data_IF_418220069903
#
_entry.id   IF_418220069903
#
_cell.length_a   1.000
_cell.length_b   1.000
_cell.length_c   1.000
_cell.angle_alpha   90.00
_cell.angle_beta   90.00
_cell.angle_gamma   90.00
#
_symmetry.space_group_name_H-M   'P 1'
#
loop_
_entity.id
_entity.type
_entity.pdbx_description
1 polymer ?
#
# COMPACT_ATOMS: atom_id res chain seq x y z
N UNK A 1 15.70 -13.32 -4.00
CA UNK A 1 14.57 -12.88 -3.24
C UNK A 1 13.47 -13.49 -4.65
N UNK A 2 12.64 -14.33 -3.99
CA UNK A 2 11.77 -14.78 -4.94
C UNK A 2 10.11 -14.75 -4.86
N UNK A 3 10.18 -13.83 -4.47
CA UNK A 3 8.91 -12.63 -4.51
C UNK A 3 7.18 -13.70 -4.86
N UNK A 4 7.13 -14.73 -4.46
CA UNK A 4 6.28 -15.54 -4.85
C UNK A 4 5.21 -16.43 -4.07
N UNK A 5 4.29 -15.70 -3.95
CA UNK A 5 3.27 -15.81 -3.18
C UNK A 5 1.95 -16.97 -3.18
N UNK A 6 1.55 -17.07 -2.06
CA UNK A 6 0.38 -17.98 -2.43
C UNK A 6 -0.77 -17.84 -0.77
N UNK A 7 -1.86 -17.72 -1.18
CA UNK A 7 -2.65 -16.65 -0.68
C UNK A 7 -2.33 -15.31 0.33
N UNK A 8 -1.40 -14.50 -0.66
CA UNK A 8 -1.29 -13.39 0.12
C UNK A 8 0.68 -13.75 1.09
N UNK A 9 1.02 -15.07 1.01
CA UNK A 9 2.00 -15.11 2.10
C UNK A 9 3.03 -16.08 1.14
N UNK A 10 4.22 -15.80 1.26
CA UNK A 10 5.59 -16.25 0.67
C UNK A 10 5.81 -17.86 0.79
N UNK A 11 5.88 -18.06 -0.41
CA UNK A 11 5.69 -19.54 -0.64
C UNK A 11 7.28 -20.00 -0.21
N UNK A 12 7.81 -20.87 1.12
CA UNK A 12 8.84 -21.76 1.48
C UNK A 12 9.56 -22.11 0.76
N UNK A 13 10.65 -21.65 0.68
CA UNK A 13 11.80 -23.26 -0.32
C UNK A 13 13.00 -22.79 -0.36
N UNK A 14 14.30 -23.37 -0.66
CA UNK A 14 15.34 -23.26 -0.51
C UNK A 14 16.29 -22.08 -1.26
N UNK A 15 15.26 -21.47 -1.82
CA UNK A 15 15.85 -20.11 -2.77
C UNK A 15 15.12 -19.03 -1.60
N UNK A 16 14.17 -19.08 -1.14
CA UNK A 16 13.35 -17.85 -0.07
C UNK A 16 14.42 -17.50 1.47
N UNK A 17 14.03 -16.81 1.40
CA UNK A 17 15.01 -16.22 3.07
C UNK A 17 13.75 -16.39 4.58
N UNK A 18 13.08 -18.08 4.14
CA UNK A 18 11.70 -18.25 5.00
C UNK A 18 12.95 -18.99 6.39
N UNK A 19 12.32 -18.55 7.80
CA UNK A 19 12.50 -19.21 8.93
C UNK A 19 11.53 -19.21 10.08
N UNK A 20 12.53 -20.49 10.39
CA UNK A 20 11.41 -20.65 11.50
C UNK A 20 13.16 -19.75 13.27
N UNK A 21 12.04 -18.77 13.67
CA UNK A 21 12.91 -17.79 14.90
C UNK A 21 12.42 -18.65 16.01
N UNK A 22 13.73 -18.67 16.79
CA UNK A 22 13.63 -18.65 18.29
C UNK A 22 12.24 -19.70 18.64
N UNK A 23 12.43 -20.64 18.18
CA UNK A 23 11.14 -22.25 18.98
C UNK A 23 11.86 -22.29 19.95
N UNK A 24 10.71 -21.91 20.83
CA UNK A 24 11.01 -21.81 22.37
C UNK A 24 9.31 -22.54 22.93
N UNK A 25 9.85 -23.14 24.35
CA UNK A 25 11.46 -24.00 24.44
C UNK A 25 11.87 -24.93 24.03
N UNK A 26 12.88 -24.88 23.41
CA UNK A 26 13.05 -26.66 22.70
C UNK A 26 14.13 -26.71 24.05
N UNK A 27 13.37 -27.74 25.27
CA UNK A 27 14.14 -28.45 26.26
C UNK A 27 15.02 -29.53 26.01
N UNK A 28 16.56 -29.42 26.53
CA UNK A 28 17.54 -30.01 25.78
C UNK A 28 18.19 -29.80 27.82
N UNK A 29 18.92 -31.37 28.04
CA UNK A 29 19.26 -31.56 28.90
C UNK A 29 21.18 -31.08 28.80
N UNK A 30 21.36 -29.97 29.29
CA UNK A 30 23.28 -29.89 29.53
C UNK A 30 23.98 -30.44 30.27
N UNK A 31 25.14 -30.36 29.97
CA UNK A 31 26.23 -31.20 30.91
C UNK A 31 26.39 -29.94 32.50
N UNK A 32 26.35 -30.98 33.07
CA UNK A 32 26.75 -29.93 34.79
C UNK A 32 28.54 -30.06 34.76
N UNK A 33 28.59 -28.51 35.10
CA UNK A 33 30.46 -28.43 35.53
C UNK A 33 30.97 -29.34 35.81
N UNK A 34 30.60 -30.10 37.22
CA UNK A 34 31.01 -30.66 37.93
C UNK A 34 30.37 -32.37 38.09
N UNK A 35 31.51 -33.59 38.58
CA UNK A 35 31.03 -34.52 38.00
C UNK A 35 29.86 -35.17 39.15
N UNK A 36 29.64 -36.07 38.62
CA UNK A 36 29.24 -36.80 37.35
C UNK A 36 27.49 -37.53 38.07
N UNK A 37 26.65 -37.40 36.96
CA UNK A 37 24.67 -38.50 37.03
C UNK A 37 23.93 -37.75 37.71
N UNK A 38 22.89 -36.70 37.16
CA UNK A 38 21.78 -37.20 36.35
C UNK A 38 21.86 -36.74 35.09
N UNK A 39 20.73 -37.01 34.03
CA UNK A 39 20.98 -37.09 32.57
C UNK A 39 21.44 -35.45 31.90
N UNK A 40 21.78 -34.46 33.36
CA UNK A 40 21.82 -32.74 32.42
C UNK A 40 21.21 -32.13 33.38
N UNK A 41 21.24 -30.94 33.23
CA UNK A 41 19.97 -29.98 33.57
C UNK A 41 19.28 -29.65 32.56
N UNK A 42 17.76 -30.12 32.87
CA UNK A 42 17.12 -29.30 31.61
C UNK A 42 16.96 -27.94 31.50
N UNK A 43 17.57 -27.40 30.30
CA UNK A 43 17.72 -26.03 29.94
C UNK A 43 16.79 -25.88 29.01
N UNK A 44 15.52 -24.71 28.91
CA UNK A 44 15.08 -24.52 26.81
C UNK A 44 15.78 -23.54 26.74
N UNK A 45 16.17 -24.25 25.19
CA UNK A 45 16.72 -23.65 24.21
C UNK A 45 15.81 -22.86 23.06
N UNK A 46 16.35 -21.71 22.44
CA UNK A 46 15.59 -21.08 21.31
C UNK A 46 16.22 -22.19 20.06
N UNK A 47 15.72 -22.70 19.28
CA UNK A 47 16.19 -23.06 17.95
C UNK A 47 15.75 -22.76 16.76
N UNK A 48 16.34 -23.02 15.63
CA UNK A 48 16.49 -22.30 14.45
C UNK A 48 16.31 -23.14 13.54
N UNK A 49 15.79 -22.53 12.15
CA UNK A 49 15.59 -23.50 10.75
C UNK A 49 15.43 -22.60 10.16
N UNK A 50 16.28 -22.95 8.85
CA UNK A 50 16.49 -22.25 8.09
C UNK A 50 15.79 -22.53 6.46
N UNK A 51 14.84 -21.93 5.72
CA UNK A 51 14.55 -22.41 4.34
C UNK A 51 16.07 -22.99 3.33
N UNK A 52 17.12 -22.36 3.71
CA UNK A 52 17.90 -22.90 2.65
C UNK A 52 18.04 -24.20 3.03
N UNK A 53 17.93 -24.98 3.90
CA UNK A 53 18.63 -26.47 4.21
C UNK A 53 17.31 -27.46 3.45
N UNK A 54 16.56 -26.51 3.24
CA UNK A 54 15.41 -27.60 2.55
C UNK A 54 15.71 -28.60 1.65
N UNK A 55 15.42 -29.67 2.06
CA UNK A 55 15.40 -31.00 0.99
C UNK A 55 13.93 -31.80 1.28
N UNK A 56 14.04 -32.87 0.16
CA UNK A 56 13.12 -33.53 -0.26
C UNK A 56 11.78 -32.61 -0.50
N UNK A 57 11.88 -31.58 -1.39
CA UNK A 57 11.24 -30.54 -1.75
C UNK A 57 10.40 -30.97 -3.18
N UNK A 58 9.72 -30.23 -3.98
CA UNK A 58 9.67 -30.26 -5.14
C UNK A 58 10.81 -31.06 -6.30
N UNK A 59 10.04 -31.82 -7.25
CA UNK A 59 11.14 -31.90 -8.31
C UNK A 59 10.41 -31.36 -9.42
N UNK A 60 9.53 -30.96 -9.72
CA UNK A 60 8.94 -30.03 -10.96
C UNK A 60 9.11 -28.74 -10.87
N UNK A 61 8.24 -28.20 -10.43
CA UNK A 61 8.47 -26.80 -9.54
C UNK A 61 9.63 -26.12 -8.69
N UNK A 62 9.62 -24.82 -9.12
CA UNK A 62 11.21 -24.31 -9.05
C UNK A 62 10.71 -22.96 -8.37
N UNK A 63 11.33 -22.54 -7.21
CA UNK A 63 11.51 -20.91 -6.90
C UNK A 63 12.94 -20.56 -6.36
N UNK A 64 13.46 -19.35 -7.53
CA UNK A 64 14.52 -19.09 -7.73
C UNK A 64 15.38 -19.78 -8.11
N UNK A 65 15.11 -20.87 -8.99
CA UNK A 65 16.13 -21.77 -9.56
C UNK A 65 15.94 -22.82 -8.65
N UNK A 66 15.70 -22.88 -7.38
CA UNK A 66 15.74 -24.56 -6.52
C UNK A 66 14.32 -24.66 -5.83
N UNK A 67 14.28 -25.86 -5.68
CA UNK A 67 13.74 -26.76 -4.52
C UNK A 67 12.48 -25.97 -3.67
N UNK A 68 11.00 -26.15 -4.07
CA UNK A 68 10.16 -25.73 -2.99
C UNK A 68 9.41 -26.63 -1.63
N UNK A 69 9.39 -25.84 -0.14
CA UNK A 69 8.26 -26.77 0.85
C UNK A 69 6.94 -27.25 0.07
N UNK A 70 6.87 -28.54 0.33
CA UNK A 70 5.58 -29.42 0.25
C UNK A 70 5.33 -30.31 1.62
N UNK A 71 3.68 -29.59 1.71
CA UNK A 71 3.30 -30.87 3.15
C UNK A 71 4.24 -32.52 2.88
N UNK A 72 4.08 -32.90 3.81
CA UNK A 72 4.91 -34.26 4.13
C UNK A 72 5.78 -35.10 3.59
N UNK A 73 7.03 -34.47 2.74
CA UNK A 73 7.62 -34.50 2.14
C UNK A 73 8.73 -33.86 2.32
N UNK A 74 9.08 -32.84 2.32
CA UNK A 74 10.09 -31.67 2.98
C UNK A 74 9.99 -31.58 3.84
N UNK A 75 11.51 -31.31 4.04
CA UNK A 75 11.97 -30.80 5.27
C UNK A 75 13.05 -29.91 5.55
N UNK A 76 13.51 -29.30 6.76
CA UNK A 76 14.89 -28.62 6.88
C UNK A 76 15.80 -29.54 7.53
N UNK A 77 17.11 -29.77 6.95
CA UNK A 77 17.55 -31.04 7.60
C UNK A 77 18.40 -30.61 8.70
N UNK A 78 18.34 -29.89 9.06
CA UNK A 78 19.20 -28.90 10.30
C UNK A 78 18.55 -28.07 10.74
N UNK A 79 18.29 -27.94 12.36
CA UNK A 79 18.29 -26.76 13.26
C UNK A 79 19.05 -26.50 14.01
N UNK A 80 19.44 -25.40 14.31
CA UNK A 80 20.18 -24.75 15.63
C UNK A 80 20.17 -24.51 16.71
N UNK A 81 20.90 -23.49 17.79
CA UNK A 81 20.42 -22.81 18.77
C UNK A 81 20.88 -23.81 20.02
N UNK A 82 20.30 -24.75 19.87
CA UNK A 82 20.09 -26.24 21.05
C UNK A 82 21.47 -26.99 21.32
N UNK A 83 22.85 -26.53 20.74
CA UNK A 83 23.63 -27.01 20.69
C UNK A 83 24.31 -27.50 21.83
N UNK A 84 24.21 -26.57 22.78
CA UNK A 84 24.63 -26.89 24.25
C UNK A 84 24.22 -27.51 25.39
N UNK A 85 22.90 -28.00 24.63
CA UNK A 85 22.23 -29.22 25.45
C UNK A 85 22.22 -30.52 25.14
N UNK A 86 23.94 -30.62 25.14
CA UNK A 86 24.75 -31.95 25.11
C UNK A 86 24.66 -33.14 25.62
N UNK A 87 24.06 -33.18 26.84
CA UNK A 87 24.15 -34.14 27.59
C UNK A 87 23.66 -35.40 26.86
N UNK A 88 24.15 -36.64 27.81
CA UNK A 88 23.73 -37.93 27.08
C UNK A 88 22.10 -37.86 26.92
N UNK A 89 20.99 -37.53 27.11
CA UNK A 89 19.82 -37.35 27.02
C UNK A 89 19.65 -36.72 25.87
N UNK A 90 20.30 -35.27 25.95
CA UNK A 90 20.07 -34.16 24.95
C UNK A 90 18.16 -33.65 25.22
N UNK A 91 17.86 -33.60 23.97
CA UNK A 91 16.06 -33.53 23.99
C UNK A 91 15.56 -34.41 24.91
N UNK A 92 14.68 -33.15 25.66
CA UNK A 92 13.53 -34.51 26.53
C UNK A 92 12.83 -35.50 25.54
N UNK A 93 11.93 -34.59 24.57
CA UNK A 93 11.46 -35.78 23.88
C UNK A 93 12.82 -36.52 23.12
N UNK A 94 13.12 -35.94 22.11
CA UNK A 94 13.62 -36.55 20.84
C UNK A 94 15.27 -37.73 20.99
N UNK A 95 15.84 -36.83 21.77
CA UNK A 95 16.86 -37.04 22.63
C UNK A 95 17.87 -36.84 21.45
N UNK A 96 17.94 -35.68 20.61
CA UNK A 96 18.23 -34.59 19.96
C UNK A 96 18.88 -33.27 20.28
N UNK A 97 19.84 -32.46 20.17
CA UNK A 97 20.16 -31.16 20.35
C UNK A 97 20.30 -30.55 18.99
N UNK A 98 20.17 -31.18 17.94
CA UNK A 98 20.36 -30.58 16.74
C UNK A 98 19.32 -31.75 15.84
N UNK A 99 18.39 -31.02 14.83
CA UNK A 99 17.51 -32.41 13.98
C UNK A 99 17.05 -31.36 13.23
N UNK A 100 16.45 -32.63 12.70
CA UNK A 100 15.35 -31.81 11.36
C UNK A 100 13.91 -30.73 12.02
N UNK A 101 13.75 -29.68 11.07
CA UNK A 101 12.16 -29.79 10.94
C UNK A 101 11.51 -29.92 9.93
N UNK A 102 10.28 -29.83 10.89
CA UNK A 102 8.99 -30.42 9.94
C UNK A 102 8.03 -29.65 9.93
N UNK A 103 7.27 -29.45 9.11
CA UNK A 103 5.99 -28.54 8.71
C UNK A 103 4.74 -29.26 9.50
N UNK A 104 3.70 -28.16 10.07
CA UNK A 104 2.71 -28.94 10.73
C UNK A 104 1.54 -28.40 10.37
N UNK A 105 1.54 -27.21 9.31
CA UNK A 105 0.14 -26.68 8.06
C UNK A 105 1.24 -26.56 7.19
N UNK A 106 0.03 -25.86 5.69
CA UNK A 106 0.54 -25.55 4.93
C UNK A 106 -1.15 -24.88 4.07
N UNK A 107 -0.83 -24.50 2.47
CA UNK A 107 -1.65 -23.82 1.97
C UNK A 107 -2.88 -24.80 2.05
N UNK A 108 -4.09 -23.87 1.61
CA UNK A 108 -5.46 -25.00 1.75
C UNK A 108 -5.89 -25.56 0.03
N UNK A 109 -5.37 -24.58 -0.56
CA UNK A 109 -5.60 -24.79 -2.01
C UNK A 109 -4.66 -24.20 -2.76
N UNK A 110 -3.53 -24.24 -2.84
CA UNK A 110 -2.04 -23.88 -3.73
C UNK A 110 -1.02 -24.99 -3.26
N UNK A 111 -0.86 -26.34 -4.59
CA UNK A 111 -0.63 -27.11 -4.54
C UNK A 111 0.79 -26.89 -5.76
N UNK A 112 1.74 -27.45 -5.57
CA UNK A 112 3.17 -28.09 -6.35
C UNK A 112 3.00 -29.58 -6.24
N UNK A 113 3.59 -30.11 -7.24
CA UNK A 113 3.54 -31.53 -7.14
C UNK A 113 2.52 -31.99 -6.86
N UNK A 114 1.34 -31.84 -7.16
CA UNK A 114 0.02 -32.31 -6.25
C UNK A 114 0.18 -31.82 -4.72
N UNK A 115 0.97 -32.10 -4.38
CA UNK A 115 1.17 -31.59 -2.67
C UNK A 115 0.62 -30.02 -2.08
N UNK A 116 0.13 -29.67 -1.07
CA UNK A 116 -0.08 -28.07 -0.21
C UNK A 116 1.40 -28.03 -0.22
N UNK A 117 1.53 -26.38 -0.93
CA UNK A 117 2.69 -25.86 -0.28
C UNK A 117 2.90 -25.15 0.84
N UNK A 118 4.24 -25.11 1.22
CA UNK A 118 4.60 -24.69 2.90
C UNK A 118 4.81 -23.12 2.64
N UNK A 119 4.33 -22.00 3.53
CA UNK A 119 4.41 -20.97 3.50
C UNK A 119 4.72 -20.31 4.67
N UNK A 120 5.08 -18.24 4.27
CA UNK A 120 4.88 -17.40 5.61
C UNK A 120 3.73 -17.71 6.58
N UNK A 121 3.99 -18.03 8.23
CA UNK A 121 3.05 -18.05 8.94
C UNK A 121 2.45 -19.97 9.38
N UNK A 122 3.00 -20.93 8.37
CA UNK A 122 2.75 -22.03 8.43
C UNK A 122 3.65 -22.50 9.56
N UNK A 123 3.12 -23.58 10.57
CA UNK A 123 3.34 -23.87 11.68
C UNK A 123 5.02 -25.23 11.23
N UNK A 124 5.75 -25.34 12.15
CA UNK A 124 7.36 -26.12 11.91
C UNK A 124 7.36 -26.40 13.54
N UNK A 125 7.93 -27.63 13.30
CA UNK A 125 8.82 -27.84 14.72
C UNK A 125 9.91 -28.23 14.61
N UNK A 126 10.79 -28.38 15.24
CA UNK A 126 12.43 -28.12 15.25
C UNK A 126 12.19 -29.58 16.26
N UNK A 127 13.79 -29.79 15.86
CA UNK A 127 15.12 -30.53 16.57
C UNK A 127 14.36 -32.19 16.65
N UNK A 128 14.08 -32.55 15.71
CA UNK A 128 13.29 -33.87 15.12
C UNK A 128 14.55 -35.41 14.98
N UNK A 129 13.75 -35.87 15.89
CA UNK A 129 14.73 -37.67 15.37
C UNK A 129 13.70 -38.60 14.66
N UNK A 130 12.32 -37.46 14.07
CA UNK A 130 11.38 -37.78 12.57
C UNK A 130 10.70 -39.24 13.86
N UNK A 131 9.75 -38.87 13.58
CA UNK A 131 8.22 -37.70 13.02
C UNK A 131 8.36 -36.82 14.20
N UNK A 132 8.65 -37.15 15.72
CA UNK A 132 8.45 -36.24 16.91
C UNK A 132 9.48 -35.47 17.05
N UNK A 133 8.79 -33.82 17.04
CA UNK A 133 9.72 -32.60 17.09
C UNK A 133 10.11 -32.71 18.92
N UNK A 134 10.85 -32.04 19.21
CA UNK A 134 11.45 -31.54 20.78
C UNK A 134 10.52 -30.29 21.19
N UNK A 135 10.88 -29.64 20.12
CA UNK A 135 9.59 -28.16 20.58
C UNK A 135 8.66 -28.25 20.36
N UNK A 136 7.34 -27.20 20.38
CA UNK A 136 6.61 -27.05 20.54
C UNK A 136 6.15 -26.38 19.10
N UNK A 137 4.72 -26.74 17.80
CA UNK A 137 4.73 -25.44 17.20
C UNK A 137 4.84 -24.89 16.92
N UNK A 138 5.00 -23.69 16.06
CA UNK A 138 6.04 -22.58 16.14
C UNK A 138 5.91 -22.01 14.45
N UNK A 139 5.58 -20.52 14.59
CA UNK A 139 5.25 -19.99 13.27
C UNK A 139 6.21 -20.19 12.04
N UNK A 140 7.05 -20.27 10.79
CA UNK A 140 7.65 -20.27 9.91
C UNK A 140 7.65 -19.15 9.60
N UNK A 141 8.61 -18.41 9.45
CA UNK A 141 8.37 -16.41 8.73
C UNK A 141 9.21 -16.88 7.13
N UNK A 142 8.46 -15.89 6.81
CA UNK A 142 8.57 -15.53 5.49
C UNK A 142 8.52 -14.00 4.87
N UNK A 143 8.32 -13.27 3.42
CA UNK A 143 7.33 -12.40 3.24
C UNK A 143 5.69 -12.42 3.14
N UNK A 144 5.11 -11.66 3.31
CA UNK A 144 3.79 -11.28 3.63
C UNK A 144 3.39 -10.44 2.23
N UNK A 145 2.42 -10.99 1.62
CA UNK A 145 1.76 -9.99 0.48
C UNK A 145 0.88 -9.12 0.58
N UNK A 146 0.69 -8.08 0.86
CA UNK A 146 -0.31 -7.06 1.48
C UNK A 146 -1.04 -7.12 0.03
N UNK A 147 -2.02 -7.32 -0.30
CA UNK A 147 -3.35 -7.03 -1.71
C UNK A 147 -3.08 -5.37 -1.28
N UNK A 148 -2.96 -4.61 -3.08
CA UNK A 148 -3.35 -3.11 -2.80
C UNK A 148 -4.70 -2.92 -2.92
N UNK A 149 -5.06 -1.44 -2.60
CA UNK A 149 -6.58 -1.69 -2.86
C UNK A 149 -7.14 -1.26 -4.12
N UNK A 150 -7.96 -1.75 -4.47
CA UNK A 150 -9.09 -1.66 -5.87
C UNK A 150 -9.70 -0.67 -5.68
N UNK A 151 -9.41 0.20 -6.55
CA UNK A 151 -9.59 1.59 -6.51
C UNK A 151 -10.99 1.91 -7.16
N UNK A 152 -11.34 0.65 -8.15
CA UNK A 152 -12.94 0.41 -9.22
C UNK A 152 -13.71 -0.19 -8.16
N UNK A 153 -13.76 -1.31 -7.19
CA UNK A 153 -13.98 -1.32 -6.33
C UNK A 153 -14.24 -0.51 -5.18
N UNK A 154 -13.52 0.09 -4.32
CA UNK A 154 -13.83 1.02 -3.41
C UNK A 154 -14.89 2.15 -4.25
N UNK A 155 -14.36 2.79 -5.43
CA UNK A 155 -15.15 3.72 -5.69
C UNK A 155 -16.54 3.58 -6.26
N UNK A 156 -16.87 2.11 -6.83
CA UNK A 156 -18.08 2.30 -7.39
C UNK A 156 -19.25 3.00 -7.01
N UNK A 157 -20.01 3.34 -5.82
CA UNK A 157 -20.93 3.70 -5.46
C UNK A 157 -20.76 5.60 -5.25
N UNK A 158 -19.41 6.21 -5.58
CA UNK A 158 -19.26 7.64 -5.53
C UNK A 158 -19.39 8.19 -7.02
N UNK A 159 -20.00 7.64 -7.74
CA UNK A 159 -20.53 8.18 -9.21
C UNK A 159 -19.82 8.83 -9.90
N UNK A 160 -18.50 8.70 -9.75
CA UNK A 160 -17.33 9.13 -10.62
C UNK A 160 -17.54 9.32 -12.17
N UNK A 161 -17.68 10.86 -12.71
CA UNK A 161 -17.64 10.59 -14.17
C UNK A 161 -17.07 11.75 -14.88
N UNK A 162 -16.89 12.33 -16.08
CA UNK A 162 -16.15 13.38 -16.62
C UNK A 162 -17.17 14.39 -16.59
N UNK A 163 -17.01 15.56 -16.30
CA UNK A 163 -17.90 16.41 -16.58
C UNK A 163 -18.89 16.57 -17.61
N UNK A 164 -18.69 16.16 -18.94
CA UNK A 164 -19.33 15.94 -19.95
C UNK A 164 -20.37 15.36 -20.03
N UNK A 165 -20.02 13.99 -18.81
CA UNK A 165 -21.33 13.48 -18.87
C UNK A 165 -22.41 13.77 -17.69
N UNK A 166 -22.19 14.82 -17.42
CA UNK A 166 -23.39 15.41 -15.82
C UNK A 166 -24.89 15.01 -16.59
N UNK A 167 -25.19 15.23 -17.44
CA UNK A 167 -26.57 14.79 -18.06
C UNK A 167 -26.97 13.35 -17.58
N UNK A 168 -25.90 12.42 -17.67
CA UNK A 168 -26.27 11.10 -17.41
C UNK A 168 -26.04 10.76 -16.02
N UNK A 169 -25.37 11.54 -14.87
CA UNK A 169 -24.99 11.46 -13.71
C UNK A 169 -25.40 12.20 -12.44
N UNK A 170 -24.97 13.40 -12.59
CA UNK A 170 -25.63 14.27 -12.08
C UNK A 170 -26.64 15.64 -12.24
N UNK A 171 -27.81 15.25 -12.90
CA UNK A 171 -28.62 16.23 -13.15
C UNK A 171 -30.14 16.67 -12.09
N UNK A 172 -29.24 17.81 -11.80
CA UNK A 172 -29.54 18.34 -10.38
C UNK A 172 -31.40 18.96 -10.79
N UNK A 173 -31.82 19.17 -11.54
CA UNK A 173 -33.38 18.76 -11.81
C UNK A 173 -34.07 17.81 -11.57
N UNK A 174 -33.33 16.99 -11.64
CA UNK A 174 -33.91 15.20 -11.25
C UNK A 174 -33.08 14.73 -10.17
N UNK A 175 -31.65 14.95 -9.86
CA UNK A 175 -31.35 14.19 -8.41
C UNK A 175 -31.10 14.94 -7.16
N UNK A 176 -31.52 16.42 -7.45
CA UNK A 176 -30.90 17.10 -6.46
C UNK A 176 -28.97 17.43 -6.20
N UNK A 177 -29.08 16.82 -7.19
CA UNK A 177 -26.90 16.77 -7.47
C UNK A 177 -26.51 17.70 -8.40
N UNK A 178 -25.02 18.34 -8.27
CA UNK A 178 -24.43 18.61 -8.96
C UNK A 178 -23.28 18.15 -9.01
N UNK A 179 -22.84 18.19 -10.50
CA UNK A 179 -21.69 17.95 -10.63
C UNK A 179 -20.13 18.89 -10.59
N UNK A 180 -19.58 18.23 -9.56
CA UNK A 180 -18.40 19.08 -9.09
C UNK A 180 -17.23 18.26 -9.38
N UNK A 181 -15.81 19.30 -9.89
CA UNK A 181 -15.09 19.13 -10.46
C UNK A 181 -14.24 18.63 -9.10
N UNK A 182 -13.39 17.21 -9.34
CA UNK A 182 -12.69 16.83 -8.11
C UNK A 182 -11.10 17.91 -7.99
N UNK A 183 -10.86 18.82 -8.83
CA UNK A 183 -9.87 19.39 -9.06
C UNK A 183 -10.57 21.08 -9.49
N UNK A 184 -10.62 21.90 -9.07
CA UNK A 184 -11.26 22.88 -9.70
C UNK A 184 -10.87 23.79 -10.48
N UNK A 185 -11.99 23.70 -11.77
CA UNK A 185 -11.16 24.46 -12.82
C UNK A 185 -10.54 25.28 -13.05
N UNK A 186 -10.67 26.58 -12.24
CA UNK A 186 -10.34 27.35 -12.04
C UNK A 186 -9.17 27.55 -11.95
N UNK A 187 -8.36 26.83 -10.92
CA UNK A 187 -6.93 26.28 -10.79
C UNK A 187 -6.00 25.83 -12.14
N UNK A 188 -7.07 25.37 -12.67
CA UNK A 188 -6.02 24.92 -14.31
C UNK A 188 -6.70 25.67 -15.86
N UNK A 189 -7.47 26.00 -15.70
CA UNK A 189 -8.21 26.68 -16.96
C UNK A 189 -8.72 28.25 -16.85
N UNK A 190 -8.51 29.11 -17.87
CA UNK A 190 -9.12 30.28 -17.71
C UNK A 190 -10.20 30.36 -18.60
N UNK A 191 -11.19 31.06 -18.70
CA UNK A 191 -12.30 31.43 -19.76
C UNK A 191 -12.62 32.99 -20.07
N UNK A 192 -11.53 33.53 -20.63
CA UNK A 192 -11.61 35.17 -21.31
C UNK A 192 -11.56 34.99 -22.65
N UNK A 193 -12.72 35.21 -23.35
CA UNK A 193 -13.05 35.91 -24.57
C UNK A 193 -12.67 34.16 -26.10
N UNK A 194 -12.32 33.41 -25.70
CA UNK A 194 -12.10 32.28 -26.39
C UNK A 194 -11.71 31.13 -25.80
N UNK A 195 -11.19 30.30 -26.43
CA UNK A 195 -11.00 28.55 -26.11
C UNK A 195 -10.26 28.65 -24.93
N UNK A 196 -10.75 28.10 -24.32
CA UNK A 196 -10.54 27.74 -22.60
C UNK A 196 -8.88 26.84 -23.32
N UNK A 197 -8.12 28.08 -22.11
CA UNK A 197 -6.77 28.00 -22.45
C UNK A 197 -6.23 26.82 -21.17
N UNK A 198 -5.35 26.02 -20.72
CA UNK A 198 -4.88 25.39 -19.94
C UNK A 198 -2.99 26.11 -19.63
N UNK A 199 -2.98 25.61 -18.17
CA UNK A 199 -1.78 26.36 -17.74
C UNK A 199 -0.51 25.39 -18.64
N UNK A 200 0.60 25.90 -18.68
CA UNK A 200 1.66 25.58 -19.42
C UNK A 200 1.86 23.80 -19.01
N UNK A 201 2.16 23.33 -20.13
CA UNK A 201 2.29 21.81 -19.62
C UNK A 201 1.10 21.02 -19.57
N UNK A 202 0.21 21.47 -19.75
CA UNK A 202 -1.08 20.40 -19.93
C UNK A 202 -2.21 21.66 -21.04
N UNK A 203 -1.52 22.41 -21.73
CA UNK A 203 -1.65 22.89 -23.02
C UNK A 203 -2.01 22.43 -24.39
N UNK A 204 -1.55 20.91 -24.24
CA UNK A 204 -1.20 19.98 -25.43
C UNK A 204 -2.44 19.55 -26.15
N UNK A 205 -2.26 18.70 -27.04
CA UNK A 205 -3.24 17.85 -28.13
C UNK A 205 -4.58 17.26 -27.16
N UNK A 206 -3.09 16.65 -25.61
CA UNK A 206 -4.56 16.26 -25.10
C UNK A 206 -4.48 16.73 -23.97
N UNK A 207 -4.58 17.91 -23.77
CA UNK A 207 -4.15 19.17 -22.55
C UNK A 207 -5.61 19.02 -21.55
N UNK A 208 -5.28 19.48 -20.07
CA UNK A 208 -6.82 19.93 -19.61
C UNK A 208 -7.77 19.80 -19.63
N UNK A 209 -8.85 19.89 -19.83
CA UNK A 209 -10.23 20.44 -20.06
C UNK A 209 -11.29 19.98 -18.94
N UNK A 210 -12.00 21.52 -18.92
CA UNK A 210 -12.86 20.90 -17.58
C UNK A 210 -14.26 20.17 -18.78
N UNK A 211 -14.03 20.00 -19.25
CA UNK A 211 -15.04 18.62 -19.80
C UNK A 211 -14.87 17.61 -20.21
N UNK A 212 -13.61 16.90 -19.87
CA UNK A 212 -13.08 15.75 -19.51
C UNK A 212 -12.58 15.16 -18.29
N UNK A 213 -12.22 16.13 -17.44
CA UNK A 213 -11.60 16.31 -16.01
C UNK A 213 -13.18 15.49 -15.33
N UNK A 214 -12.12 15.09 -14.19
CA UNK A 214 -13.04 13.73 -13.76
C UNK A 214 -14.03 14.87 -12.29
N UNK A 215 -15.24 14.39 -12.30
CA UNK A 215 -16.28 14.91 -11.39
C UNK A 215 -16.94 13.83 -10.47
N UNK A 216 -17.30 14.23 -9.03
CA UNK A 216 -17.91 13.59 -8.45
C UNK A 216 -19.47 14.59 -8.29
N UNK A 217 -20.26 13.88 -7.76
CA UNK A 217 -21.58 14.19 -7.68
C UNK A 217 -21.70 14.65 -6.27
N UNK A 218 -22.11 16.11 -6.38
CA UNK A 218 -22.26 16.34 -4.99
C UNK A 218 -23.46 16.97 -4.59
N UNK A 219 -24.77 16.45 -3.49
CA UNK A 219 -26.02 17.62 -3.38
C UNK A 219 -25.57 19.25 -3.28
N UNK A 220 -26.59 19.57 -4.37
CA UNK A 220 -26.28 21.22 -4.70
C UNK A 220 -27.90 22.06 -4.33
N UNK A 221 -27.98 22.90 -4.39
CA UNK A 221 -26.71 23.65 -5.22
C UNK A 221 -25.59 24.31 -5.01
N UNK A 222 -24.45 24.74 -5.72
CA UNK A 222 -23.50 25.46 -5.16
C UNK A 222 -23.28 26.85 -4.86
N UNK A 223 -24.96 27.27 -5.31
CA UNK A 223 -25.18 28.80 -4.64
C UNK A 223 -25.80 28.42 -3.60
N UNK A 224 -25.96 27.57 -3.00
CA UNK A 224 -26.38 27.60 -1.41
C UNK A 224 -25.48 26.89 -0.51
N UNK A 225 -25.02 27.81 0.28
CA UNK A 225 -23.58 27.36 1.41
C UNK A 225 -24.11 26.33 2.14
N UNK A 226 -25.35 25.85 2.69
CA UNK A 226 -25.38 24.80 3.48
C UNK A 226 -25.56 22.91 2.58
N UNK A 227 -25.20 23.50 1.64
CA UNK A 227 -25.12 22.06 0.56
C UNK A 227 -23.88 21.54 0.54
N UNK A 228 -23.52 20.15 -0.02
CA UNK A 228 -22.33 20.03 0.08
C UNK A 228 -21.42 20.29 -1.07
N UNK A 229 -22.22 21.00 -2.27
CA UNK A 229 -21.16 21.35 -3.02
C UNK A 229 -21.45 22.82 -2.76
N UNK A 230 -22.29 23.86 -1.83
CA UNK A 230 -21.55 25.29 -1.34
C UNK A 230 -20.63 25.22 -0.24
N UNK A 231 -20.74 24.58 0.71
CA UNK A 231 -19.73 23.81 1.48
C UNK A 231 -18.22 23.52 0.56
N UNK A 232 -18.27 22.91 -0.26
CA UNK A 232 -16.97 22.80 -1.21
C UNK A 232 -16.64 24.04 -2.00
N UNK A 233 -17.50 24.70 -2.50
CA UNK A 233 -17.58 26.11 -3.18
C UNK A 233 -16.70 27.45 -1.97
N UNK A 234 -17.57 26.83 -0.68
CA UNK A 234 -16.79 28.00 0.48
C UNK A 234 -15.13 27.47 0.56
N UNK A 235 -15.01 26.32 0.73
CA UNK A 235 -13.56 25.90 1.22
C UNK A 235 -13.04 26.07 -0.03
N UNK A 236 -13.01 26.15 -1.26
CA UNK A 236 -12.44 26.80 -2.67
C UNK A 236 -12.09 28.49 -2.45
N UNK A 237 -13.07 29.17 -1.53
CA UNK A 237 -12.59 30.35 -1.48
C UNK A 237 -11.85 30.77 -0.38
N UNK A 238 -11.99 29.50 0.52
CA UNK A 238 -11.12 29.85 1.78
C UNK A 238 -9.87 29.40 1.27
N UNK A 239 -9.33 28.40 1.15
CA UNK A 239 -8.14 28.09 -0.07
C UNK A 239 -7.63 29.27 -0.80
N UNK A 240 -8.20 29.59 -1.75
CA UNK A 240 -7.56 31.09 -2.28
C UNK A 240 -7.61 32.21 -1.42
N UNK A 241 -8.10 32.39 -0.17
CA UNK A 241 -7.77 33.38 0.33
C UNK A 241 -6.43 33.34 1.91
N UNK A 242 -6.28 31.74 1.78
CA UNK A 242 -4.84 30.94 2.68
C UNK A 242 -3.74 31.20 1.49
N UNK A 243 -3.97 31.66 0.13
CA UNK A 243 -3.02 32.32 -0.88
C UNK A 243 -2.66 34.23 -0.44
N UNK A 244 -3.59 34.23 0.30
CA UNK A 244 -2.92 36.13 0.31
C UNK A 244 -1.71 36.21 0.65
N UNK A 245 -0.61 37.25 -0.37
CA UNK A 245 0.44 37.69 0.02
C UNK A 245 0.27 38.80 0.90
N UNK A 246 0.96 38.91 1.99
CA UNK A 246 0.53 39.99 3.21
C UNK A 246 1.82 40.88 3.03
N UNK A 247 1.76 41.93 3.44
CA UNK A 247 3.11 42.96 3.29
C UNK A 247 3.31 42.89 5.05
N UNK A 248 4.28 43.35 5.11
CA UNK A 248 5.22 43.23 6.09
C UNK A 248 4.49 43.59 7.69
N UNK A 249 3.20 44.02 7.74
CA UNK A 249 2.49 44.09 8.66
C UNK A 249 1.47 43.09 9.07
N UNK A 250 1.20 42.47 8.39
CA UNK A 250 0.38 41.20 8.15
C UNK A 250 -0.54 41.40 7.13
N UNK A 251 -0.71 42.67 6.55
CA UNK A 251 -1.93 43.26 5.93
C UNK A 251 -1.69 42.40 4.54
N UNK A 252 -3.42 41.84 4.18
CA UNK A 252 -3.64 41.61 2.60
C UNK A 252 -3.14 42.33 1.93
N UNK A 253 -2.27 42.57 0.83
CA UNK A 253 -1.92 43.33 -0.61
C UNK A 253 -2.80 43.02 -1.52
N UNK A 254 -3.67 42.38 -1.71
CA UNK A 254 -4.62 42.20 -2.70
C UNK A 254 -4.00 41.28 -3.80
N UNK A 255 -3.17 40.58 -3.75
CA UNK A 255 -1.99 39.55 -4.23
C UNK A 255 -2.32 38.30 -3.47
N UNK A 256 -1.94 37.78 -4.55
CA UNK A 256 -2.24 35.77 -3.83
C UNK A 256 -0.83 35.17 -5.05
N UNK A 257 -0.07 33.91 -3.90
CA UNK A 257 0.28 33.44 -4.20
C UNK A 257 0.05 31.88 -5.38
N UNK A 258 0.62 31.72 -6.34
CA UNK A 258 0.41 30.39 -6.87
C UNK A 258 0.01 29.40 -6.09
N UNK A 259 -0.62 28.63 -5.92
CA UNK A 259 -0.08 27.12 -5.09
C UNK A 259 0.40 26.13 -6.49
N UNK A 260 0.82 25.35 -5.23
CA UNK A 260 1.51 23.86 -5.93
C UNK A 260 0.07 23.09 -6.39
N UNK A 261 -0.23 21.87 -7.45
CA UNK A 261 -0.61 20.91 -7.52
C UNK A 261 -0.81 20.28 -5.89
N UNK A 262 -0.02 19.86 -5.38
CA UNK A 262 -0.29 19.27 -4.21
C UNK A 262 -0.80 19.84 -3.69
N UNK A 263 -0.77 21.25 -3.00
CA UNK A 263 -1.33 21.87 -2.42
C UNK A 263 -2.51 22.22 -2.38
N UNK A 264 -3.20 22.09 -3.53
CA UNK A 264 -4.47 22.22 -4.52
C UNK A 264 -5.42 20.66 -4.07
N UNK A 265 -4.40 19.79 -4.54
CA UNK A 265 -5.27 18.72 -4.10
C UNK A 265 -5.46 17.87 -2.93
N UNK A 266 -4.30 18.55 -1.94
CA UNK A 266 -4.83 18.29 -0.55
C UNK A 266 -5.77 19.36 0.34
N UNK A 267 -6.17 20.26 -0.14
CA UNK A 267 -7.26 21.29 0.08
C UNK A 267 -8.70 20.67 -0.81
N UNK A 268 -9.06 20.23 -2.06
CA UNK A 268 -10.17 19.36 -2.34
C UNK A 268 -10.24 18.68 -2.09
N UNK A 269 -8.98 17.28 -1.69
CA UNK A 269 -9.37 15.90 -0.94
C UNK A 269 -10.31 16.30 0.38
N UNK A 270 -9.41 17.73 1.35
CA UNK A 270 -9.75 17.79 2.62
C UNK A 270 -11.90 18.02 2.55
N UNK A 271 -11.38 18.88 1.99
CA UNK A 271 -13.22 19.68 1.22
C UNK A 271 -14.12 18.58 1.04
N UNK A 272 -13.59 17.34 -0.08
CA UNK A 272 -14.59 16.13 -0.19
C UNK A 272 -14.65 15.46 0.94
N UNK A 273 -13.62 15.31 1.81
CA UNK A 273 -14.12 14.21 2.83
C UNK A 273 -14.23 14.74 3.78
N UNK A 274 -14.84 16.17 4.33
CA UNK A 274 -15.45 16.76 5.23
C UNK A 274 -16.67 17.22 5.11
N UNK A 275 -17.20 17.25 3.44
CA UNK A 275 -18.02 17.56 3.37
C UNK A 275 -19.22 16.68 1.90
N UNK A 276 -18.57 15.47 1.30
CA UNK A 276 -19.66 14.68 1.16
C UNK A 276 -20.23 13.75 1.67
N UNK A 277 -21.66 13.37 1.72
CA UNK A 277 -22.17 13.06 3.10
C UNK A 277 -22.14 11.40 2.96
N UNK A 278 -21.66 10.66 1.50
CA UNK A 278 -21.21 8.92 1.41
C UNK A 278 -19.78 8.66 2.23
N UNK A 279 -19.18 10.15 1.63
CA UNK A 279 -17.56 9.90 2.15
C UNK A 279 -17.48 9.92 3.64
N UNK A 280 -18.02 10.99 4.54
CA UNK A 280 -18.21 11.62 5.48
C UNK A 280 -18.76 10.54 6.31
N UNK A 281 -19.78 9.77 6.22
CA UNK A 281 -20.45 8.77 6.67
C UNK A 281 -19.64 7.30 6.74
N UNK A 282 -18.78 7.02 5.84
CA UNK A 282 -18.28 5.87 5.61
C UNK A 282 -17.65 5.38 6.57
N UNK A 283 -17.72 4.25 7.34
CA UNK A 283 -17.15 3.36 8.57
C UNK A 283 -16.78 1.99 7.95
N UNK A 284 -15.70 1.34 8.40
CA UNK A 284 -14.84 1.91 9.56
C UNK A 284 -14.18 2.97 8.55
N UNK A 285 -13.14 3.97 9.70
CA UNK A 285 -12.38 5.07 9.34
C UNK A 285 -11.20 4.57 7.84
N UNK A 286 -10.48 3.33 8.15
CA UNK A 286 -10.13 2.38 6.90
C UNK A 286 -10.38 2.74 5.93
N UNK A 287 -11.88 2.31 5.58
CA UNK A 287 -12.74 2.36 4.04
C UNK A 287 -12.60 3.78 3.67
N UNK A 288 -12.97 4.72 4.76
CA UNK A 288 -13.05 6.08 4.41
C UNK A 288 -11.54 6.26 3.85
N UNK A 289 -10.50 6.21 4.53
CA UNK A 289 -9.16 6.06 4.11
C UNK A 289 -8.82 5.87 2.89
N UNK A 290 -8.92 4.50 2.36
CA UNK A 290 -8.88 3.64 1.04
C UNK A 290 -9.76 4.11 -0.12
N UNK A 291 -11.18 5.08 0.35
CA UNK A 291 -11.98 6.08 -0.49
C UNK A 291 -11.14 6.93 -0.99
N UNK A 292 -10.08 7.98 -0.22
CA UNK A 292 -9.69 9.63 -0.15
C UNK A 292 -8.61 9.27 -0.88
N UNK A 293 -7.73 7.66 -1.14
CA UNK A 293 -6.29 7.21 -1.48
C UNK A 293 -6.94 7.00 -2.98
N UNK A 294 -8.09 6.61 -3.17
CA UNK A 294 -8.44 6.14 -4.45
C UNK A 294 -8.70 7.25 -5.52
N UNK A 295 -9.18 8.35 -4.91
CA UNK A 295 -9.62 10.06 -5.11
C UNK A 295 -8.89 10.42 -5.28
N UNK A 296 -7.59 10.27 -4.99
CA UNK A 296 -6.36 11.25 -5.25
C UNK A 296 -5.52 10.39 -6.23
N UNK A 297 -5.85 9.56 -6.33
CA UNK A 297 -5.04 8.48 -7.63
C UNK A 297 -5.88 8.81 -8.72
N UNK A 298 -7.40 9.20 -9.11
CA UNK A 298 -8.02 9.43 -10.11
C UNK A 298 -7.39 10.82 -10.50
N UNK A 299 -7.15 11.66 -9.84
CA UNK A 299 -7.19 13.36 -10.08
C UNK A 299 -5.33 13.12 -11.13
N UNK A 300 -4.95 12.58 -9.96
CA UNK A 300 -3.44 12.21 -10.50
C UNK A 300 -2.93 11.44 -12.20
N UNK A 301 -3.82 10.34 -12.38
CA UNK A 301 -3.67 9.58 -13.33
C UNK A 301 -4.20 10.48 -14.64
N UNK A 302 -5.65 11.82 -14.15
CA UNK A 302 -5.81 12.26 -15.39
C UNK A 302 -4.89 13.32 -15.43
N UNK A 303 -4.47 14.32 -14.49
CA UNK A 303 -3.30 14.94 -14.75
C UNK A 303 -2.43 14.41 -15.66
N UNK A 304 -1.45 13.80 -15.24
CA UNK A 304 -0.90 12.52 -15.89
C UNK A 304 -0.92 12.40 -17.48
N UNK A 305 -2.24 12.15 -17.68
CA UNK A 305 -2.59 11.26 -19.20
C UNK A 305 -3.03 13.35 -19.88
N UNK A 306 -3.20 14.32 -19.20
CA UNK A 306 -3.00 15.72 -19.98
C UNK A 306 -1.68 16.15 -19.87
N UNK A 307 -0.55 16.01 -19.43
CA UNK A 307 0.47 16.44 -19.69
C UNK A 307 1.53 16.35 -20.86
N UNK A 308 1.77 17.39 -20.70
CA UNK A 308 2.52 17.76 -22.50
C UNK A 308 3.47 18.61 -21.96
N UNK A 309 4.81 18.38 -21.85
CA UNK A 309 5.39 17.32 -21.79
C UNK A 309 4.99 15.98 -21.10
N UNK A 310 5.29 14.87 -21.13
CA UNK A 310 4.74 13.99 -20.03
C UNK A 310 5.35 14.40 -18.84
N UNK A 311 4.93 14.16 -17.85
CA UNK A 311 5.44 14.69 -16.41
C UNK A 311 4.91 13.40 -15.57
N UNK A 312 5.45 13.40 -14.49
CA UNK A 312 5.74 12.43 -13.18
C UNK A 312 4.59 12.80 -12.77
N UNK A 313 3.99 11.65 -11.32
CA UNK A 313 3.83 12.49 -10.02
C UNK A 313 3.83 13.26 -9.62
N UNK A 314 5.66 13.15 -9.40
CA UNK A 314 5.92 14.07 -8.42
C UNK A 314 6.61 15.58 -9.02
N UNK A 315 6.92 15.38 -10.32
CA UNK A 315 7.03 16.67 -11.11
C UNK A 315 5.75 17.35 -11.33
N UNK A 316 4.24 16.70 -11.12
CA UNK A 316 3.14 17.54 -10.83
C UNK A 316 2.78 18.01 -9.87
N UNK A 317 2.95 17.25 -9.02
CA UNK A 317 2.94 17.76 -7.45
C UNK A 317 3.50 19.15 -7.16
N UNK A 318 4.60 19.30 -7.82
CA UNK A 318 5.34 20.91 -7.68
C UNK A 318 5.20 21.66 -8.90
N UNK A 319 3.98 21.14 -9.74
CA UNK A 319 3.53 22.32 -10.64
C UNK A 319 2.98 23.74 -9.84
N UNK A 320 2.98 24.61 -10.57
CA UNK A 320 2.30 26.17 -10.04
C UNK A 320 1.25 25.87 -10.98
N UNK A 321 -0.37 26.09 -9.95
CA UNK A 321 -1.29 26.45 -10.60
C UNK A 321 -1.89 27.70 -11.04
N UNK A 322 -2.81 28.08 -11.43
CA UNK A 322 -3.53 29.55 -11.43
C UNK A 322 -3.77 29.77 -9.59
N UNK A 323 -4.35 31.18 -9.44
CA UNK A 323 -5.26 31.16 -8.41
C UNK A 323 -6.37 32.00 -8.90
N UNK A 324 -7.57 31.28 -8.55
CA UNK A 324 -8.67 31.36 -9.05
C UNK A 324 -9.00 33.30 -9.28
N UNK A 325 -9.96 33.03 -10.23
CA UNK A 325 -10.48 34.71 -10.90
C UNK A 325 -9.13 35.65 -10.98
N UNK A 326 -7.84 35.44 -10.69
CA UNK A 326 -6.76 36.07 -11.08
C UNK A 326 -6.13 35.64 -12.54
N UNK A 327 -5.51 36.82 -13.58
CA UNK A 327 -5.28 36.44 -15.40
C UNK A 327 -4.08 35.94 -15.29
N UNK A 328 -2.91 35.68 -14.27
CA UNK A 328 -2.10 35.37 -14.64
C UNK A 328 -1.88 34.18 -14.98
N UNK A 329 -1.44 33.19 -15.83
CA UNK A 329 -0.89 31.81 -15.73
C UNK A 329 0.56 32.00 -15.03
N UNK A 330 1.11 30.91 -13.99
CA UNK A 330 2.36 29.78 -13.91
C UNK A 330 3.09 30.08 -14.74
N UNK A 331 4.21 30.89 -14.85
CA UNK A 331 5.84 30.59 -15.44
C UNK A 331 5.80 29.09 -15.78
N UNK A 332 6.65 28.62 -16.52
CA UNK A 332 6.93 27.07 -17.00
C UNK A 332 8.06 26.68 -15.65
N UNK A 333 7.70 25.97 -15.04
CA UNK A 333 8.82 25.28 -14.15
C UNK A 333 9.74 24.57 -14.91
N UNK A 334 10.99 25.30 -15.15
CA UNK A 334 12.25 24.97 -15.72
C UNK A 334 12.48 23.68 -14.84
N UNK A 335 12.51 22.62 -15.24
CA UNK A 335 13.25 21.69 -15.45
C UNK A 335 14.34 21.92 -15.86
N UNK A 336 15.61 22.18 -14.94
CA UNK A 336 17.09 22.05 -15.16
C UNK A 336 17.36 20.65 -16.64
N UNK A 337 17.70 21.09 -17.43
CA UNK A 337 18.47 19.81 -17.82
C UNK A 337 19.57 18.91 -16.87
N UNK A 338 19.18 17.86 -16.85
CA UNK A 338 20.24 16.79 -16.04
C UNK A 338 21.76 16.99 -17.12
N UNK A 339 22.79 17.43 -17.00
CA UNK A 339 23.83 17.77 -17.44
C UNK A 339 24.29 16.29 -16.52
N UNK A 340 24.70 15.03 -17.27
CA UNK A 340 24.95 14.10 -17.18
C UNK A 340 26.60 13.98 -16.64
N UNK A 341 27.24 14.22 -15.85
CA UNK A 341 28.61 13.78 -15.53
C UNK A 341 29.19 12.44 -15.23
#
# INVERSE_FOLDING_TARGET
MSNVFANGLEISGKAVDAKTIADFPDVCFTPPENPATPPGVPVPYPSFGMASDTDKGTSTVKIGGKTVNIKNKSYLSKTSGTEAGAAAKKGVVTSKNTGKEYFNSWSNDVKFDGEPVIRMTDLATNNHASPIGNAPPWPHLAQLNVPGIDCESVLADLNLHKHSDKKKACDHSKTGKESEHMLGNALMQNQRGSRAQSIPGFNGSNGYSASTAPCLCMDGPSSDNSTEHGKKTRDQEAFKESLAIKDAKGKPTGRYRQPTAKEAIDAELKSVRENHNQIKNTKPKKKQDEIMECLEAVIYDNLERCSDPKQTKEEIKKTKLRVPGEGDYPAPTTTAPVTSM
#
